data_IF_170876254018
#
_entry.id   IF_170876254018
#
_cell.length_a   1.000
_cell.length_b   1.000
_cell.length_c   1.000
_cell.angle_alpha   90.00
_cell.angle_beta   90.00
_cell.angle_gamma   90.00
#
_symmetry.space_group_name_H-M   'P 1'
#
loop_
_entity.id
_entity.type
_entity.pdbx_description
1 polymer ?
#
# COMPACT_ATOMS: atom_id res chain seq x y z
N UNK A 1 -30.17 19.06 2.89
CA UNK A 1 -29.39 19.07 2.09
C UNK A 1 -29.53 18.45 1.47
N UNK A 2 -29.29 19.11 0.07
CA UNK A 2 -29.83 18.42 -1.40
C UNK A 2 -28.91 17.37 -1.70
N UNK A 3 -29.60 16.19 -2.33
CA UNK A 3 -28.77 15.08 -2.45
C UNK A 3 -27.77 15.14 -4.03
N UNK A 4 -26.87 14.86 -4.12
CA UNK A 4 -26.43 14.87 -5.16
C UNK A 4 -27.04 14.46 -6.31
N UNK A 5 -27.42 15.50 -7.73
CA UNK A 5 -28.21 14.97 -8.73
C UNK A 5 -27.48 13.88 -9.68
N UNK A 6 -26.22 13.43 -9.15
CA UNK A 6 -25.17 12.81 -10.38
C UNK A 6 -26.25 11.26 -10.02
N UNK A 7 -26.03 10.54 -11.13
CA UNK A 7 -26.20 8.96 -11.09
C UNK A 7 -24.52 8.43 -10.30
N UNK A 8 -24.93 7.14 -9.80
CA UNK A 8 -23.77 6.27 -9.80
C UNK A 8 -23.65 5.34 -10.76
N UNK A 9 -22.33 4.92 -11.10
CA UNK A 9 -22.17 3.57 -12.18
C UNK A 9 -21.19 2.67 -11.96
N UNK A 10 -21.38 0.95 -11.76
CA UNK A 10 -20.73 0.37 -11.34
C UNK A 10 -20.79 -0.79 -12.61
N UNK A 11 -19.59 -0.79 -13.09
CA UNK A 11 -19.42 -2.03 -14.25
C UNK A 11 -18.29 -3.02 -13.49
N UNK A 12 -18.58 -4.29 -13.72
CA UNK A 12 -18.24 -5.76 -13.33
C UNK A 12 -18.26 -6.63 -14.22
N UNK A 13 -17.95 -7.91 -13.75
CA UNK A 13 -17.82 -9.43 -14.55
C UNK A 13 -19.45 -9.23 -14.69
N UNK A 14 -20.11 -9.61 -13.56
CA UNK A 14 -21.62 -9.41 -13.59
C UNK A 14 -22.64 -8.70 -14.25
N UNK A 15 -22.04 -7.28 -14.69
CA UNK A 15 -23.10 -6.90 -14.94
C UNK A 15 -22.68 -5.14 -14.95
N UNK A 16 -23.60 -4.23 -15.46
CA UNK A 16 -23.64 -2.63 -15.13
C UNK A 16 -24.99 -2.30 -14.32
N UNK A 17 -24.56 -1.78 -13.51
CA UNK A 17 -26.18 -0.91 -12.97
C UNK A 17 -25.59 0.75 -12.52
N UNK A 18 -26.77 0.87 -12.72
CA UNK A 18 -26.76 2.71 -12.33
C UNK A 18 -27.89 2.39 -11.68
N UNK A 19 -27.87 3.55 -10.47
CA UNK A 19 -28.34 4.22 -9.71
C UNK A 19 -28.98 5.74 -9.69
N UNK A 20 -29.96 6.28 -10.23
CA UNK A 20 -30.00 7.10 -9.89
C UNK A 20 -31.24 7.71 -8.82
N UNK A 21 -32.03 8.95 -8.22
CA UNK A 21 -32.76 9.18 -7.29
C UNK A 21 -33.86 8.37 -7.39
N UNK A 22 -34.51 7.86 -8.69
CA UNK A 22 -35.46 6.72 -8.71
C UNK A 22 -35.43 5.41 -8.26
N UNK A 23 -34.25 5.08 -8.46
CA UNK A 23 -34.16 3.45 -8.05
C UNK A 23 -32.45 2.87 -8.97
N UNK A 24 -32.45 1.45 -9.14
CA UNK A 24 -31.33 0.85 -9.31
C UNK A 24 -31.92 -0.12 -10.56
N UNK A 25 -31.05 -0.10 -11.24
CA UNK A 25 -31.50 -0.62 -12.51
C UNK A 25 -30.08 -1.15 -13.05
N UNK A 26 -30.19 -2.71 -13.98
CA UNK A 26 -29.22 -3.21 -14.87
C UNK A 26 -29.05 -2.69 -16.29
N UNK A 27 -28.05 -2.36 -16.71
CA UNK A 27 -28.16 -1.67 -18.09
C UNK A 27 -26.66 -2.25 -18.98
N UNK A 28 -27.22 -1.90 -20.27
CA UNK A 28 -26.58 -2.70 -21.25
C UNK A 28 -25.03 -1.53 -21.35
N UNK A 29 -24.17 -1.71 -21.71
CA UNK A 29 -22.81 -1.26 -22.09
C UNK A 29 -22.93 0.00 -23.08
N UNK A 30 -23.39 0.16 -24.16
CA UNK A 30 -23.67 0.92 -24.85
C UNK A 30 -24.78 2.22 -24.08
N UNK A 31 -25.60 1.52 -23.18
CA UNK A 31 -26.39 2.81 -22.58
C UNK A 31 -25.64 3.84 -21.70
N UNK A 32 -24.54 2.66 -20.38
CA UNK A 32 -23.68 3.13 -19.74
C UNK A 32 -22.27 4.41 -20.46
N UNK A 33 -22.13 3.82 -21.30
CA UNK A 33 -21.12 4.46 -22.17
C UNK A 33 -21.99 6.13 -22.58
N UNK A 34 -23.00 6.35 -23.15
CA UNK A 34 -23.71 6.81 -23.21
C UNK A 34 -24.20 8.18 -22.34
N UNK A 35 -24.95 7.72 -21.15
CA UNK A 35 -25.37 8.54 -19.88
C UNK A 35 -23.75 8.90 -19.32
N UNK A 36 -22.20 8.12 -19.49
CA UNK A 36 -21.80 8.98 -18.74
C UNK A 36 -20.50 9.87 -19.51
N UNK A 37 -21.13 9.74 -20.93
CA UNK A 37 -20.79 10.86 -21.90
C UNK A 37 -21.72 12.14 -21.81
N UNK A 38 -23.02 11.90 -22.02
CA UNK A 38 -23.83 13.07 -21.06
C UNK A 38 -23.91 13.84 -19.76
N UNK A 39 -23.85 13.28 -18.71
CA UNK A 39 -23.88 13.63 -17.63
C UNK A 39 -22.45 13.45 -16.58
N UNK A 40 -22.26 13.64 -16.01
CA UNK A 40 -21.21 13.82 -14.78
C UNK A 40 -21.66 12.05 -14.09
N UNK A 41 -21.14 10.64 -13.71
CA UNK A 41 -21.19 9.84 -13.30
C UNK A 41 -20.52 9.61 -12.31
N UNK A 42 -21.11 9.10 -10.76
CA UNK A 42 -20.04 8.83 -9.49
C UNK A 42 -19.66 7.50 -9.87
N UNK A 43 -18.16 7.01 -9.39
CA UNK A 43 -17.81 6.25 -10.43
C UNK A 43 -16.86 5.45 -8.80
N UNK A 44 -16.33 4.87 -9.11
CA UNK A 44 -15.26 4.16 -7.86
C UNK A 44 -13.86 3.68 -9.07
N UNK A 45 -12.76 4.17 -9.09
CA UNK A 45 -11.86 3.82 -9.87
C UNK A 45 -12.29 4.02 -11.78
N UNK A 46 -12.04 5.39 -11.87
CA UNK A 46 -12.80 5.52 -13.40
C UNK A 46 -11.70 4.96 -14.62
N UNK A 47 -10.22 4.52 -13.94
CA UNK A 47 -9.85 3.76 -15.41
C UNK A 47 -9.86 2.26 -15.34
N UNK A 48 -10.58 1.81 -14.39
CA UNK A 48 -11.14 0.56 -14.14
C UNK A 48 -12.34 0.28 -14.72
N UNK A 49 -13.22 1.34 -14.68
CA UNK A 49 -14.62 1.22 -15.24
C UNK A 49 -14.38 1.74 -16.70
N UNK A 50 -13.21 2.40 -17.06
CA UNK A 50 -13.26 2.75 -18.52
C UNK A 50 -12.65 1.66 -18.88
N UNK A 51 -12.03 0.45 -18.65
CA UNK A 51 -11.36 -1.14 -18.75
C UNK A 51 -12.86 -1.92 -18.92
N UNK A 52 -13.94 -1.55 -18.13
CA UNK A 52 -14.82 -2.73 -17.97
C UNK A 52 -15.79 -2.57 -19.50
N UNK A 53 -15.62 -1.21 -19.43
CA UNK A 53 -16.90 -0.31 -20.66
C UNK A 53 -16.58 -0.27 -22.24
N UNK A 54 -15.01 -0.46 -22.02
CA UNK A 54 -14.26 -0.27 -23.66
C UNK A 54 -14.26 1.12 -23.85
N UNK A 55 -14.40 1.94 -23.22
CA UNK A 55 -14.57 3.31 -22.71
C UNK A 55 -13.29 4.32 -22.26
N UNK A 56 -12.18 4.44 -23.02
CA UNK A 56 -10.83 4.84 -22.18
C UNK A 56 -10.96 5.94 -21.85
N UNK A 57 -11.50 7.17 -21.85
CA UNK A 57 -11.65 8.71 -22.16
C UNK A 57 -13.02 8.25 -20.60
N UNK A 58 -12.94 7.85 -20.01
CA UNK A 58 -14.16 7.55 -19.09
C UNK A 58 -13.97 8.82 -17.66
N UNK A 59 -14.27 9.89 -17.81
CA UNK A 59 -14.36 10.99 -17.15
C UNK A 59 -15.66 10.85 -15.87
N UNK A 60 -15.40 11.21 -15.13
CA UNK A 60 -16.81 11.06 -13.92
C UNK A 60 -16.52 11.75 -12.70
N UNK A 61 -16.97 11.48 -11.41
CA UNK A 61 -16.81 11.39 -10.30
C UNK A 61 -16.18 10.41 -9.72
N UNK A 62 -15.52 10.50 -9.29
CA UNK A 62 -13.98 9.58 -8.85
C UNK A 62 -13.91 9.36 -7.20
N UNK A 63 -14.57 8.43 -6.60
CA UNK A 63 -14.76 8.66 -5.27
C UNK A 63 -13.60 8.68 -4.65
N UNK A 64 -12.17 7.94 -5.62
CA UNK A 64 -10.94 8.06 -5.09
C UNK A 64 -10.26 9.10 -5.47
N UNK A 65 -10.82 10.03 -5.91
CA UNK A 65 -10.02 11.38 -6.00
C UNK A 65 -10.46 12.13 -5.06
N UNK A 66 -11.98 12.13 -4.68
CA UNK A 66 -12.55 12.58 -3.40
C UNK A 66 -11.94 12.29 -2.11
N UNK A 67 -11.90 11.27 -2.18
CA UNK A 67 -10.98 10.24 -0.91
C UNK A 67 -9.80 10.78 -0.74
N UNK A 68 -8.75 10.85 -1.74
CA UNK A 68 -7.38 11.87 -1.59
C UNK A 68 -7.58 12.92 -1.12
N UNK A 69 -8.40 14.03 -1.69
CA UNK A 69 -8.28 15.15 -1.30
C UNK A 69 -8.88 15.53 -0.27
N UNK A 70 -9.88 14.27 0.90
CA UNK A 70 -10.61 14.68 1.96
C UNK A 70 -9.38 13.85 2.93
N UNK A 71 -8.25 13.01 2.64
CA UNK A 71 -7.80 12.58 3.60
C UNK A 71 -6.76 11.90 2.80
N UNK A 72 -5.36 13.05 2.58
CA UNK A 72 -4.54 13.16 1.94
C UNK A 72 -3.82 11.88 2.99
N UNK A 73 -2.32 11.06 2.33
CA UNK A 73 -1.59 10.48 2.87
C UNK A 73 -2.42 8.68 3.45
N UNK A 74 -3.63 8.74 3.67
CA UNK A 74 -4.10 7.80 4.21
C UNK A 74 -4.88 6.59 2.78
N UNK A 75 -4.08 5.45 3.98
CA UNK A 75 -4.51 4.33 2.82
C UNK A 75 -5.93 3.92 3.32
N UNK A 76 -6.42 3.43 1.78
CA UNK A 76 -7.71 2.70 1.72
C UNK A 76 -7.77 1.42 0.42
N UNK A 77 -8.33 0.53 0.74
CA UNK A 77 -8.57 -0.63 -0.26
C UNK A 77 -9.23 0.40 -1.16
N UNK A 78 -8.76 -0.33 -2.74
CA UNK A 78 -9.87 0.70 -3.64
C UNK A 78 -10.72 0.20 -3.99
N UNK A 79 -11.77 -0.40 -3.49
CA UNK A 79 -13.38 -1.47 -3.99
C UNK A 79 -14.66 -1.36 -2.81
N UNK A 80 -15.41 -1.59 -3.38
CA UNK A 80 -16.46 -0.72 -2.40
C UNK A 80 -16.33 -1.47 -1.40
N UNK A 81 -15.96 -2.64 -0.69
CA UNK A 81 -15.98 -3.02 0.50
C UNK A 81 -15.30 -2.26 1.36
N UNK A 82 -14.13 -2.28 0.72
CA UNK A 82 -12.59 -1.43 1.53
C UNK A 82 -13.21 0.15 1.91
N UNK A 83 -13.89 0.76 0.81
CA UNK A 83 -14.55 2.16 1.26
C UNK A 83 -15.29 2.44 2.05
N UNK A 84 -16.34 0.97 1.76
CA UNK A 84 -17.43 1.41 3.13
C UNK A 84 -16.65 0.83 4.54
N UNK A 85 -15.90 -0.20 4.81
CA UNK A 85 -14.96 -0.14 6.03
C UNK A 85 -14.34 1.11 6.48
N UNK A 86 -13.69 1.94 5.37
CA UNK A 86 -12.90 3.14 5.41
C UNK A 86 -13.83 3.64 6.12
N UNK A 87 -15.09 4.51 5.58
CA UNK A 87 -16.14 5.36 6.24
C UNK A 87 -16.81 4.99 7.29
N UNK A 88 -16.92 3.92 7.61
CA UNK A 88 -17.86 3.08 8.64
C UNK A 88 -19.03 3.03 8.48
N UNK A 89 -19.54 2.81 7.18
CA UNK A 89 -20.83 2.62 6.36
C UNK A 89 -21.28 1.45 6.21
N UNK A 90 -22.09 1.18 5.94
CA UNK A 90 -22.63 -0.37 5.27
C UNK A 90 -22.00 -1.02 3.91
N UNK A 91 -21.29 -2.51 4.03
CA UNK A 91 -20.94 -2.87 2.72
C UNK A 91 -22.23 -2.91 1.96
N UNK A 92 -22.03 -2.89 0.22
CA UNK A 92 -22.52 -3.77 -0.76
C UNK A 92 -22.67 -4.84 -0.49
N UNK A 93 -24.06 -5.86 -0.15
CA UNK A 93 -24.17 -7.21 -0.25
C UNK A 93 -23.97 -7.85 -1.60
N UNK A 94 -24.11 -7.32 -2.72
CA UNK A 94 -24.11 -7.64 -3.61
C UNK A 94 -24.25 -7.03 -4.92
N UNK A 95 -23.39 -7.07 -6.09
CA UNK A 95 -22.80 -6.18 -7.57
C UNK A 95 -24.11 -5.14 -7.52
N UNK A 96 -25.43 -5.67 -7.51
CA UNK A 96 -26.55 -4.85 -7.61
C UNK A 96 -26.70 -3.41 -6.73
N UNK A 97 -26.12 -3.48 -5.52
CA UNK A 97 -25.96 -2.81 -4.18
C UNK A 97 -25.25 -1.94 -4.49
N UNK A 98 -24.37 -2.00 -5.22
CA UNK A 98 -22.81 -1.49 -5.48
C UNK A 98 -23.04 0.26 -6.07
N UNK A 99 -23.82 0.24 -6.86
CA UNK A 99 -24.30 1.52 -7.80
C UNK A 99 -24.68 2.42 -6.51
N UNK A 100 -25.94 2.04 -5.84
CA UNK A 100 -26.86 2.85 -5.00
C UNK A 100 -25.69 2.83 -3.64
N UNK A 101 -24.93 2.42 -3.34
CA UNK A 101 -23.86 2.46 -2.36
C UNK A 101 -22.69 3.24 -2.42
N UNK A 102 -22.17 3.74 -3.88
CA UNK A 102 -21.43 5.02 -4.48
C UNK A 102 -21.95 6.03 -3.85
N UNK A 103 -23.34 6.17 -4.07
CA UNK A 103 -23.58 7.98 -3.86
C UNK A 103 -23.95 8.12 -2.39
N UNK A 104 -23.97 7.00 -1.52
CA UNK A 104 -24.34 6.92 0.09
C UNK A 104 -22.84 7.21 0.06
N UNK A 105 -22.11 6.45 -0.57
CA UNK A 105 -20.23 7.04 -0.21
C UNK A 105 -19.91 8.41 -0.50
N UNK A 106 -20.50 9.00 -1.32
CA UNK A 106 -20.21 10.45 -2.22
C UNK A 106 -20.56 11.17 -0.68
N UNK A 107 -22.22 11.07 -0.20
CA UNK A 107 -22.64 11.81 0.41
C UNK A 107 -22.03 11.68 1.58
N UNK A 108 -21.12 10.46 2.44
CA UNK A 108 -20.83 10.18 3.52
C UNK A 108 -20.11 11.40 3.90
N UNK A 109 -18.65 11.13 2.69
CA UNK A 109 -17.73 11.68 2.25
C UNK A 109 -17.55 13.38 2.10
N UNK A 110 -18.60 13.66 1.44
CA UNK A 110 -19.02 15.38 1.20
C UNK A 110 -19.67 15.73 2.26
N UNK A 111 -20.15 15.13 3.46
CA UNK A 111 -20.61 15.55 4.51
C UNK A 111 -18.96 15.84 5.64
N UNK A 112 -18.13 15.13 5.43
CA UNK A 112 -16.58 15.09 5.92
C UNK A 112 -16.87 16.68 6.14
N UNK A 113 -16.06 17.28 4.75
CA UNK A 113 -16.06 18.44 4.00
C UNK A 113 -16.74 19.73 5.03
N UNK A 114 -18.06 19.35 5.83
CA UNK A 114 -18.87 20.31 6.31
C UNK A 114 -18.66 20.38 7.88
N UNK A 115 -17.94 19.60 8.02
CA UNK A 115 -17.03 19.32 9.85
C UNK A 115 -15.70 19.98 9.98
N UNK A 116 -15.25 20.20 10.92
CA UNK A 116 -13.62 20.25 11.09
C UNK A 116 -13.18 19.07 11.45
N UNK A 117 -12.51 18.92 10.11
CA UNK A 117 -11.75 17.55 10.34
C UNK A 117 -10.17 17.49 10.42
N UNK A 118 -9.64 16.72 10.43
CA UNK A 118 -8.21 16.93 10.84
C UNK A 118 -7.51 17.62 10.06
N UNK A 119 -7.86 16.82 8.56
CA UNK A 119 -6.99 17.65 7.08
C UNK A 119 -7.80 18.97 6.71
N UNK A 120 -8.41 19.36 7.12
CA UNK A 120 -9.17 20.51 6.84
C UNK A 120 -8.65 21.77 6.09
N UNK A 121 -7.30 22.08 6.94
CA UNK A 121 -6.20 23.30 6.61
C UNK A 121 -5.97 23.15 5.37
N UNK A 122 -6.10 24.43 5.09
CA UNK A 122 -5.73 24.82 3.05
C UNK A 122 -6.74 23.66 2.29
N UNK A 123 -7.86 23.21 2.77
CA UNK A 123 -8.66 22.90 1.44
C UNK A 123 -9.27 23.66 0.82
N UNK A 124 -10.10 24.48 0.90
CA UNK A 124 -10.73 25.92 0.55
C UNK A 124 -9.86 26.43 -0.70
N UNK A 125 -8.33 26.57 -0.24
CA UNK A 125 -7.56 27.04 -1.30
C UNK A 125 -7.62 25.88 -2.77
N UNK A 126 -7.29 24.61 -1.71
CA UNK A 126 -6.94 23.75 -2.95
C UNK A 126 -8.30 23.04 -3.72
N UNK A 127 -9.10 23.57 -2.86
CA UNK A 127 -10.59 23.13 -3.82
C UNK A 127 -10.65 24.33 -4.87
N UNK A 128 -10.04 25.34 -4.41
CA UNK A 128 -10.09 26.55 -6.01
C UNK A 128 -9.18 26.54 -6.69
N UNK A 129 -7.86 25.72 -6.11
CA UNK A 129 -7.24 25.72 -7.31
C UNK A 129 -7.51 24.27 -8.38
N UNK A 130 -7.72 23.36 -7.53
CA UNK A 130 -8.25 22.02 -8.64
C UNK A 130 -9.16 22.69 -9.15
N UNK A 131 -10.28 23.55 -9.01
CA UNK A 131 -11.38 24.07 -10.00
C UNK A 131 -11.00 24.41 -10.99
N UNK A 132 -9.79 25.44 -10.88
CA UNK A 132 -9.12 25.64 -12.42
C UNK A 132 -9.04 24.97 -13.50
N UNK A 133 -8.40 23.55 -12.52
CA UNK A 133 -8.03 22.57 -13.22
C UNK A 133 -9.02 21.78 -14.10
N UNK A 134 -10.49 21.98 -13.63
CA UNK A 134 -11.49 21.29 -14.17
C UNK A 134 -11.68 19.97 -13.40
N UNK A 135 -11.06 19.86 -12.18
CA UNK A 135 -11.43 18.69 -11.18
C UNK A 135 -12.74 18.61 -10.83
N UNK A 136 -13.67 17.10 -11.35
CA UNK A 136 -14.85 17.19 -11.31
C UNK A 136 -15.91 17.02 -9.75
N UNK A 137 -15.33 16.87 -8.99
CA UNK A 137 -15.54 16.73 -7.70
C UNK A 137 -15.37 18.29 -6.96
N UNK A 138 -15.15 19.66 -7.82
CA UNK A 138 -14.78 20.95 -7.10
C UNK A 138 -16.49 21.60 -6.99
N UNK A 139 -16.72 21.65 -8.11
CA UNK A 139 -18.08 22.16 -7.40
C UNK A 139 -19.21 21.89 -6.47
N UNK A 140 -19.02 20.35 -6.50
CA UNK A 140 -19.82 19.73 -4.91
C UNK A 140 -19.10 20.26 -3.34
N UNK A 141 -17.64 20.09 -3.76
CA UNK A 141 -16.82 20.04 -2.37
C UNK A 141 -17.02 21.37 -2.13
N UNK A 142 -16.47 22.40 -3.16
CA UNK A 142 -16.72 23.94 -3.13
C UNK A 142 -18.38 24.33 -2.41
N UNK A 143 -19.33 24.09 -2.52
CA UNK A 143 -20.62 24.02 -1.86
C UNK A 143 -20.84 23.74 -0.35
N UNK A 144 -19.38 22.85 -0.03
CA UNK A 144 -19.76 22.34 1.32
C UNK A 144 -18.68 22.92 2.53
N UNK A 145 -17.49 23.65 1.67
CA UNK A 145 -16.12 23.76 2.29
C UNK A 145 -16.67 24.87 2.44
N UNK A 146 -17.02 25.82 3.86
CA UNK A 146 -16.66 27.00 4.27
C UNK A 146 -15.02 28.02 3.78
N UNK A 147 -15.40 29.12 3.21
CA UNK A 147 -14.52 29.89 3.01
C UNK A 147 -13.98 30.22 4.31
N UNK A 148 -12.58 30.26 4.77
CA UNK A 148 -12.04 30.28 6.06
C UNK A 148 -11.46 32.43 5.89
N UNK A 149 -11.80 32.39 7.47
CA UNK A 149 -11.81 34.26 7.61
C UNK A 149 -10.37 34.92 7.68
N UNK A 150 -9.28 33.76 8.21
CA UNK A 150 -7.95 34.01 7.49
C UNK A 150 -7.59 33.22 6.72
N UNK A 151 -6.17 33.50 5.89
CA UNK A 151 -5.34 32.89 5.24
C UNK A 151 -4.69 31.20 6.17
N UNK A 152 -4.98 29.96 5.60
CA UNK A 152 -4.88 28.88 6.17
C UNK A 152 -3.49 28.77 5.39
N UNK A 153 -2.53 28.06 6.25
CA UNK A 153 -1.35 27.55 5.80
C UNK A 153 -1.55 26.61 5.26
N UNK A 154 -0.55 26.30 4.04
CA UNK A 154 -0.85 24.74 2.85
C UNK A 154 -0.74 24.14 3.42
N UNK A 155 -1.46 22.91 3.69
CA UNK A 155 -1.46 21.28 3.81
C UNK A 155 -0.02 20.73 4.07
N UNK A 156 1.26 21.23 3.11
CA UNK A 156 2.40 20.30 3.33
C UNK A 156 3.39 21.11 4.48
N UNK A 157 2.75 22.29 4.51
CA UNK A 157 3.70 23.33 6.05
C UNK A 157 3.70 22.44 7.25
N UNK A 158 2.51 21.49 7.60
CA UNK A 158 2.60 20.93 8.30
C UNK A 158 3.41 19.43 8.17
N UNK A 159 4.20 18.64 7.14
CA UNK A 159 5.05 17.52 7.28
C UNK A 159 6.52 18.19 7.71
N UNK A 160 7.17 17.27 8.22
CA UNK A 160 8.51 16.94 8.98
C UNK A 160 9.38 17.58 7.37
N UNK A 161 10.16 18.14 7.52
CA UNK A 161 11.46 18.24 6.52
C UNK A 161 11.65 16.92 6.00
N UNK A 162 11.77 16.52 5.05
CA UNK A 162 11.64 15.36 4.60
C UNK A 162 13.26 15.47 3.71
N UNK A 163 14.58 14.50 4.21
CA UNK A 163 15.99 14.50 4.11
C UNK A 163 16.57 13.75 3.21
N UNK A 164 16.67 13.27 2.43
CA UNK A 164 17.11 11.82 1.45
C UNK A 164 18.59 11.96 2.23
N UNK A 165 18.85 10.93 2.98
CA UNK A 165 20.41 10.64 4.10
C UNK A 165 21.30 10.60 2.70
N UNK A 166 22.84 10.46 3.00
CA UNK A 166 23.62 10.77 2.72
C UNK A 166 23.73 8.78 2.32
N UNK A 167 24.02 9.09 0.52
CA UNK A 167 24.62 7.85 0.18
C UNK A 167 24.87 6.71 0.70
N UNK A 168 24.28 5.24 1.29
CA UNK A 168 25.26 4.48 2.02
C UNK A 168 26.54 4.22 1.26
N UNK A 169 27.51 4.37 2.47
CA UNK A 169 28.77 3.72 1.87
C UNK A 169 28.83 2.59 0.93
N UNK A 170 29.97 1.85 0.25
CA UNK A 170 30.03 0.71 -0.35
C UNK A 170 30.19 -0.09 0.95
N UNK A 171 29.54 -1.27 1.20
CA UNK A 171 29.87 -2.18 2.46
C UNK A 171 31.17 -2.57 2.40
N UNK A 172 31.94 -3.12 3.44
CA UNK A 172 33.01 -3.58 3.87
C UNK A 172 33.56 -4.76 3.38
N UNK A 173 34.59 -4.69 2.86
CA UNK A 173 34.94 -6.61 2.70
C UNK A 173 35.28 -7.53 4.18
N UNK A 174 34.33 -8.33 4.95
CA UNK A 174 34.41 -8.97 5.58
C UNK A 174 34.79 -10.59 5.07
N UNK A 175 35.19 -11.33 6.44
CA UNK A 175 35.34 -12.90 6.07
C UNK A 175 34.11 -13.19 7.56
N UNK A 176 33.33 -14.10 7.39
CA UNK A 176 32.43 -14.43 8.56
C UNK A 176 33.04 -15.51 9.00
N UNK A 177 33.35 -15.63 9.98
CA UNK A 177 33.70 -16.48 11.14
C UNK A 177 32.86 -17.63 11.72
N UNK A 178 32.84 -19.07 10.58
CA UNK A 178 31.63 -20.18 10.98
C UNK A 178 31.19 -20.26 12.43
N UNK A 179 32.17 -20.08 13.65
CA UNK A 179 31.56 -20.32 15.12
C UNK A 179 30.30 -19.00 15.05
N UNK A 180 30.91 -17.81 14.58
CA UNK A 180 30.19 -16.26 14.93
C UNK A 180 28.79 -16.69 13.87
N UNK A 181 28.52 -17.57 12.58
CA UNK A 181 27.43 -17.98 11.90
C UNK A 181 26.87 -18.65 13.03
N UNK A 182 27.35 -19.78 13.41
CA UNK A 182 26.36 -20.93 14.28
C UNK A 182 25.92 -20.14 15.61
N UNK A 183 26.60 -19.11 16.48
CA UNK A 183 26.30 -18.42 17.37
C UNK A 183 25.06 -17.44 16.75
N UNK A 184 24.99 -16.82 15.57
CA UNK A 184 23.95 -16.07 15.11
C UNK A 184 22.82 -16.85 14.87
N UNK A 185 23.28 -18.40 14.68
CA UNK A 185 22.05 -18.67 14.05
C UNK A 185 21.01 -19.60 15.04
N UNK A 186 22.15 -19.82 16.37
CA UNK A 186 21.53 -20.48 17.84
C UNK A 186 20.73 -19.01 18.18
N UNK A 187 20.91 -17.88 18.34
CA UNK A 187 20.35 -17.03 18.71
C UNK A 187 19.17 -16.42 18.07
N UNK A 188 18.85 -16.62 16.40
CA UNK A 188 17.79 -16.96 15.87
C UNK A 188 16.70 -18.22 16.19
N UNK A 189 17.58 -19.32 16.63
CA UNK A 189 16.54 -19.95 16.64
C UNK A 189 15.99 -20.45 18.26
N UNK A 190 16.38 -18.96 19.32
CA UNK A 190 15.86 -19.69 20.72
C UNK A 190 16.27 -20.36 21.22
N UNK A 191 16.56 -20.10 22.63
CA UNK A 191 16.60 -20.77 23.91
C UNK A 191 15.61 -21.82 24.25
N UNK A 192 15.83 -23.63 23.26
CA UNK A 192 14.68 -24.16 23.25
C UNK A 192 14.29 -25.23 22.01
N UNK A 193 14.79 -24.29 21.01
CA UNK A 193 15.19 -24.91 19.69
C UNK A 193 16.06 -26.21 19.88
N UNK A 194 15.90 -27.39 18.96
CA UNK A 194 16.44 -28.47 18.77
C UNK A 194 17.51 -28.31 17.77
N UNK A 195 18.66 -27.85 18.35
CA UNK A 195 19.84 -28.43 17.49
C UNK A 195 19.92 -29.07 16.33
N UNK A 196 19.56 -28.94 14.68
CA UNK A 196 19.34 -30.08 13.92
C UNK A 196 20.99 -29.40 13.28
N UNK A 197 21.86 -30.52 13.27
CA UNK A 197 23.02 -30.38 12.35
C UNK A 197 23.24 -30.18 10.75
N UNK A 198 22.12 -30.24 10.10
CA UNK A 198 21.58 -29.98 8.77
C UNK A 198 21.39 -28.56 8.55
N UNK A 199 20.70 -28.04 9.53
CA UNK A 199 20.41 -26.46 9.32
C UNK A 199 21.91 -26.02 9.58
N UNK A 200 22.37 -26.23 10.53
CA UNK A 200 24.21 -25.56 10.59
C UNK A 200 25.06 -25.85 9.48
N UNK A 201 25.00 -26.61 8.84
CA UNK A 201 25.52 -27.35 7.25
C UNK A 201 25.26 -26.33 6.77
N UNK A 202 24.11 -26.27 6.36
CA UNK A 202 23.26 -25.05 5.28
C UNK A 202 23.70 -23.80 5.98
N UNK A 203 23.87 -23.02 6.90
CA UNK A 203 24.14 -21.59 7.37
C UNK A 203 25.72 -21.67 7.11
N UNK A 204 26.32 -22.66 7.49
CA UNK A 204 27.76 -22.36 7.07
C UNK A 204 28.04 -22.62 5.59
N UNK A 205 27.44 -23.15 4.47
CA UNK A 205 27.81 -23.39 3.59
C UNK A 205 27.03 -22.15 2.63
N UNK A 206 26.02 -21.34 3.13
CA UNK A 206 25.07 -20.22 2.94
C UNK A 206 26.44 -19.12 2.98
N UNK A 207 27.32 -19.19 4.11
CA UNK A 207 27.96 -18.44 3.97
C UNK A 207 29.33 -17.84 3.47
N UNK A 208 29.58 -19.01 2.60
CA UNK A 208 30.27 -18.92 1.55
C UNK A 208 30.27 -17.91 0.12
N UNK A 209 28.59 -17.43 0.48
CA UNK A 209 28.41 -16.36 -0.62
C UNK A 209 28.56 -15.27 -0.45
N UNK A 210 28.65 -14.74 0.92
CA UNK A 210 29.34 -13.39 1.77
C UNK A 210 30.86 -13.28 1.71
N UNK A 211 31.60 -14.13 1.18
CA UNK A 211 33.01 -13.97 1.16
C UNK A 211 33.45 -13.24 0.26
N UNK A 212 34.93 -12.83 0.44
CA UNK A 212 35.47 -11.71 0.07
C UNK A 212 35.71 -12.24 -1.78
N UNK A 213 35.27 -11.32 -2.69
CA UNK A 213 35.40 -11.81 -4.29
C UNK A 213 37.01 -11.75 -4.57
N UNK A 214 37.21 -13.03 -5.14
CA UNK A 214 38.74 -13.40 -5.60
C UNK A 214 39.20 -12.59 -6.92
N UNK A 215 37.97 -12.49 -7.93
CA UNK A 215 37.62 -11.54 -8.89
C UNK A 215 36.83 -10.14 -9.24
N UNK A 216 37.49 -9.51 -9.59
CA UNK A 216 36.22 -8.01 -9.84
C UNK A 216 35.40 -8.61 -10.88
N UNK A 217 34.29 -8.24 -10.45
CA UNK A 217 32.96 -8.50 -11.30
C UNK A 217 31.93 -9.96 -11.12
N UNK A 218 33.48 -10.61 -10.33
CA UNK A 218 32.92 -12.16 -10.16
C UNK A 218 32.27 -11.97 -9.09
N UNK A 219 30.79 -12.61 -8.65
CA UNK A 219 30.12 -13.13 -7.49
C UNK A 219 30.52 -14.42 -7.14
N UNK A 220 30.24 -14.63 -5.62
CA UNK A 220 30.34 -15.74 -5.13
C UNK A 220 28.60 -16.79 -5.02
N UNK A 221 29.01 -17.55 -5.85
CA UNK A 221 27.56 -18.28 -6.05
C UNK A 221 27.75 -19.50 -5.20
N UNK A 222 26.64 -19.32 -4.02
CA UNK A 222 26.20 -20.86 -3.74
C UNK A 222 24.75 -21.33 -3.94
N UNK A 223 24.73 -22.80 -4.50
CA UNK A 223 24.17 -23.85 -4.63
C UNK A 223 23.47 -24.51 -3.38
N UNK A 224 22.83 -23.97 -2.55
CA UNK A 224 22.51 -25.37 -1.49
C UNK A 224 20.94 -25.28 -1.27
N UNK A 225 21.12 -26.97 -1.41
CA UNK A 225 19.86 -27.65 -1.16
C UNK A 225 19.31 -27.82 -0.10
N UNK A 226 18.02 -27.70 0.08
CA UNK A 226 17.76 -27.97 1.78
C UNK A 226 16.08 -28.75 1.55
N UNK A 227 16.28 -29.98 2.61
CA UNK A 227 15.44 -30.48 2.85
C UNK A 227 14.03 -29.53 3.64
N UNK A 228 12.77 -30.29 3.58
CA UNK A 228 11.53 -29.73 3.97
C UNK A 228 11.73 -29.67 5.68
N UNK A 229 11.37 -28.53 6.27
CA UNK A 229 11.71 -28.89 7.76
C UNK A 229 12.68 -28.52 8.36
N UNK A 230 13.97 -28.47 7.49
CA UNK A 230 15.31 -28.10 8.41
C UNK A 230 15.67 -26.51 8.57
N UNK A 231 14.69 -25.19 8.30
CA UNK A 231 14.75 -24.56 8.97
C UNK A 231 15.28 -23.76 8.06
N UNK A 232 14.95 -23.57 6.85
CA UNK A 232 16.07 -22.74 5.44
C UNK A 232 16.17 -21.42 5.94
N UNK A 233 14.96 -20.81 6.06
CA UNK A 233 15.06 -19.30 6.67
C UNK A 233 16.12 -19.00 7.32
N UNK A 234 15.79 -19.57 8.54
CA UNK A 234 17.06 -18.58 9.73
C UNK A 234 18.14 -19.28 9.03
N UNK A 235 18.36 -20.75 8.68
CA UNK A 235 19.65 -20.96 7.92
C UNK A 235 20.36 -20.11 6.67
N UNK A 236 20.05 -19.21 5.86
CA UNK A 236 20.30 -18.37 5.15
C UNK A 236 20.21 -16.70 5.66
N UNK A 237 19.23 -16.89 6.41
CA UNK A 237 19.55 -15.27 7.62
C UNK A 237 20.17 -15.25 8.48
N UNK A 238 20.70 -16.41 9.21
CA UNK A 238 21.75 -16.16 10.21
C UNK A 238 23.01 -15.59 9.54
N UNK A 239 23.57 -16.37 8.37
CA UNK A 239 25.00 -15.35 7.91
C UNK A 239 24.92 -13.63 7.10
N UNK A 240 24.00 -13.96 6.62
CA UNK A 240 23.07 -12.70 5.54
C UNK A 240 23.11 -11.31 7.02
N UNK A 241 21.91 -11.59 8.22
CA UNK A 241 22.52 -10.45 8.80
C UNK A 241 23.69 -10.20 9.89
N UNK A 242 24.39 -11.35 10.02
CA UNK A 242 25.83 -11.09 10.41
C UNK A 242 26.62 -10.28 9.13
N UNK A 243 26.76 -10.55 8.14
CA UNK A 243 27.28 -9.96 6.84
C UNK A 243 26.68 -8.56 7.18
N UNK A 244 25.64 -8.24 7.10
CA UNK A 244 25.04 -7.11 6.95
C UNK A 244 25.40 -6.00 8.06
N UNK A 245 25.47 -6.65 9.64
CA UNK A 245 26.46 -6.00 10.64
C UNK A 245 27.47 -5.69 10.42
N UNK A 246 28.38 -6.76 9.94
CA UNK A 246 29.71 -6.50 9.95
C UNK A 246 30.27 -5.26 8.77
N UNK A 247 29.99 -6.12 7.64
CA UNK A 247 30.05 -5.00 6.40
C UNK A 247 29.46 -3.49 6.29
N UNK A 248 28.69 -3.35 6.96
CA UNK A 248 27.28 -2.44 6.87
C UNK A 248 26.29 -2.28 5.32
N UNK A 249 26.06 -3.54 5.41
CA UNK A 249 25.99 -3.51 3.95
C UNK A 249 24.34 -4.29 3.65
N UNK A 250 23.31 -3.49 2.66
CA UNK A 250 22.00 -4.20 2.33
C UNK A 250 22.14 -5.64 1.88
N UNK A 251 21.25 -6.79 2.30
CA UNK A 251 21.27 -7.95 1.74
C UNK A 251 19.76 -7.59 1.29
N UNK A 252 19.83 -8.26 -0.11
CA UNK A 252 18.04 -8.76 -1.06
C UNK A 252 17.88 -9.89 -0.57
N UNK A 253 17.03 -10.47 -0.15
CA UNK A 253 15.98 -11.34 0.02
C UNK A 253 15.02 -11.96 -1.35
N UNK A 254 14.92 -12.88 -2.10
CA UNK A 254 13.57 -12.69 -3.04
C UNK A 254 13.19 -14.14 -2.90
N UNK A 255 11.76 -14.23 -2.36
CA UNK A 255 11.30 -15.19 -2.15
C UNK A 255 10.22 -15.17 -3.19
N UNK A 256 9.27 -16.32 -3.53
CA UNK A 256 7.90 -16.55 -4.93
C UNK A 256 6.55 -15.99 -4.18
N UNK A 257 6.26 -16.23 -3.11
CA UNK A 257 4.92 -15.57 -2.60
C UNK A 257 4.85 -14.65 -1.12
N UNK A 258 3.80 -14.71 -1.87
CA UNK A 258 3.21 -13.16 -0.83
C UNK A 258 3.22 -13.64 0.72
N UNK A 259 2.75 -15.06 0.86
CA UNK A 259 2.98 -15.38 2.50
C UNK A 259 3.91 -16.09 2.61
N UNK A 260 5.02 -16.17 1.95
CA UNK A 260 6.48 -16.68 2.23
C UNK A 260 7.41 -14.92 2.77
N UNK A 261 7.02 -13.89 2.31
CA UNK A 261 6.98 -12.37 2.32
C UNK A 261 6.71 -12.21 3.37
N UNK A 262 5.75 -12.77 3.94
CA UNK A 262 4.81 -11.88 5.41
C UNK A 262 5.66 -13.36 6.50
N UNK A 263 6.08 -14.21 6.42
CA UNK A 263 6.90 -15.50 7.13
C UNK A 263 8.20 -14.76 7.77
N UNK A 264 9.00 -14.18 6.38
CA UNK A 264 10.14 -13.26 6.38
C UNK A 264 9.88 -12.35 7.38
N UNK A 265 8.93 -11.68 7.22
CA UNK A 265 8.43 -10.01 7.88
C UNK A 265 8.59 -10.87 8.97
N UNK A 266 8.00 -11.34 10.03
CA UNK A 266 7.86 -12.07 10.90
C UNK A 266 9.21 -12.45 11.47
N UNK A 267 9.77 -13.38 10.88
CA UNK A 267 10.95 -13.96 11.23
C UNK A 267 12.46 -13.08 11.13
N UNK A 268 11.68 -11.83 10.52
CA UNK A 268 12.83 -10.57 10.56
C UNK A 268 12.83 -9.68 11.45
N UNK A 269 11.80 -9.62 12.30
CA UNK A 269 11.28 -8.66 13.58
C UNK A 269 12.39 -9.59 14.83
N UNK A 270 12.57 -10.96 14.45
CA UNK A 270 13.29 -11.87 15.43
C UNK A 270 14.86 -11.38 15.03
N UNK A 271 15.11 -10.98 14.25
CA UNK A 271 16.71 -10.45 14.06
C UNK A 271 16.48 -9.01 14.23
N UNK A 272 15.82 -8.24 14.56
CA UNK A 272 16.06 -6.72 15.23
C UNK A 272 16.40 -6.84 16.33
N UNK A 273 15.22 -7.61 17.13
CA UNK A 273 15.43 -8.01 18.59
C UNK A 273 16.50 -9.02 18.84
N UNK A 274 17.15 -9.60 18.20
CA UNK A 274 18.35 -9.67 18.04
C UNK A 274 19.75 -8.75 17.80
N UNK A 275 19.54 -8.13 17.18
CA UNK A 275 20.71 -7.29 17.16
C UNK A 275 20.54 -6.06 18.22
N UNK A 276 19.17 -5.72 18.87
CA UNK A 276 18.93 -4.67 20.03
C UNK A 276 19.48 -5.50 21.05
N UNK A 277 19.47 -6.27 21.64
CA UNK A 277 20.31 -7.68 22.69
C UNK A 277 21.52 -7.46 22.91
N UNK A 278 22.00 -7.62 21.74
CA UNK A 278 23.72 -7.45 21.22
C UNK A 278 24.35 -6.08 21.09
N UNK A 279 23.61 -5.00 21.16
CA UNK A 279 24.17 -3.72 21.49
C UNK A 279 23.78 -2.97 22.52
N UNK A 280 23.50 -4.04 23.67
CA UNK A 280 22.47 -3.38 24.90
C UNK A 280 23.28 -4.31 26.00
N UNK A 281 24.19 -5.53 25.24
CA UNK A 281 25.07 -6.11 26.73
C UNK A 281 26.60 -5.79 26.16
#
# INVERSE_FOLDING_TARGET
>A
MTPLPYPALHASHGGIWIATAEGTRSIGRGEAVRIAADTPVILLNAPLAAQRLGYPDLSGLDLLELFAFLRPARFMVPTPRGLARTLGIAEPADDASVAPFLRDAAEAMLAIAETDWPEREGAWHGAQSLARLRWSWAPAVSQRLSKPEKAERWLFSRLPEWSEGAPRTPPRTVTLDPEAVRDRLAALTGAGAETRAGQRLYAEAAASAFAPRTMRDSPNLVLAEAGTGIGKTLGYLAPASLWAEQADGAVWISTFTKALQRQLGHEGEQLLDCAERLALG
#
